data_IF_222671416339
#
_entry.id   IF_222671416339
#
_cell.length_a   1.000
_cell.length_b   1.000
_cell.length_c   1.000
_cell.angle_alpha   90.00
_cell.angle_beta   90.00
_cell.angle_gamma   90.00
#
_symmetry.space_group_name_H-M   'P 1'
#
loop_
_entity.id
_entity.type
_entity.pdbx_description
1 polymer ?
#
# COMPACT_ATOMS: atom_id res chain seq x y z
N UNK A 1 -4.91 0.04 -14.19
CA UNK A 1 -5.62 -1.26 -15.24
C UNK A 1 -4.82 -2.06 -15.98
N UNK A 2 -5.01 -1.25 -17.53
CA UNK A 2 -4.85 -1.95 -18.53
C UNK A 2 -3.51 -2.69 -18.10
N UNK A 3 -2.08 -2.66 -17.81
CA UNK A 3 -0.88 -2.58 -17.55
C UNK A 3 -1.08 -4.26 -16.75
N UNK A 4 -1.68 -4.17 -15.52
CA UNK A 4 -1.94 -5.58 -14.79
C UNK A 4 -2.24 -6.55 -15.75
N UNK A 5 -3.36 -5.85 -16.23
CA UNK A 5 -4.54 -7.42 -17.35
C UNK A 5 -3.70 -7.61 -18.48
N UNK A 6 -3.47 -7.00 -19.27
CA UNK A 6 -2.55 -7.35 -20.12
C UNK A 6 -1.49 -8.61 -19.68
N UNK A 7 -0.95 -7.90 -18.40
CA UNK A 7 0.23 -8.76 -18.15
C UNK A 7 -0.48 -10.64 -17.66
N UNK A 8 -1.79 -10.22 -17.75
CA UNK A 8 -2.44 -11.49 -16.96
C UNK A 8 -2.54 -11.99 -15.46
N UNK A 9 -2.17 -10.77 -14.97
CA UNK A 9 -1.95 -10.32 -13.61
C UNK A 9 -3.75 -10.45 -12.46
N UNK A 10 -3.43 -10.37 -11.62
CA UNK A 10 -4.92 -9.90 -10.71
C UNK A 10 -5.14 -8.69 -10.39
N UNK A 11 -5.77 -8.19 -10.52
CA UNK A 11 -6.02 -6.62 -10.34
C UNK A 11 -7.03 -6.34 -8.21
N UNK A 12 -6.72 -5.87 -7.37
CA UNK A 12 -7.37 -5.66 -6.53
C UNK A 12 -7.53 -4.47 -6.37
N UNK A 13 -9.16 -4.01 -6.35
CA UNK A 13 -9.49 -2.61 -6.34
C UNK A 13 -10.09 -2.43 -4.87
N UNK A 14 -9.57 -1.11 -4.59
CA UNK A 14 -9.62 -1.12 -3.51
C UNK A 14 -11.15 0.51 -3.23
N UNK A 15 -11.46 0.25 -2.43
CA UNK A 15 -12.72 1.13 -2.50
C UNK A 15 -12.90 1.46 -1.12
N UNK A 16 -12.37 2.91 -0.63
CA UNK A 16 -12.24 3.52 0.97
C UNK A 16 -11.50 4.20 1.36
N UNK A 17 -11.08 4.84 2.73
CA UNK A 17 -10.11 5.49 3.00
C UNK A 17 -9.06 4.49 3.96
N UNK A 18 -7.74 4.45 3.40
CA UNK A 18 -6.93 4.11 4.28
C UNK A 18 -7.07 3.80 5.70
N UNK A 19 -7.75 4.30 6.50
CA UNK A 19 -7.62 4.71 8.13
C UNK A 19 -9.13 4.20 8.91
N UNK A 20 -10.02 3.97 7.57
CA UNK A 20 -11.38 3.35 8.02
C UNK A 20 -11.89 2.43 7.83
N UNK A 21 -12.34 1.84 8.90
CA UNK A 21 -12.30 1.53 10.34
C UNK A 21 -11.30 1.83 11.34
N UNK A 22 -9.76 1.80 10.56
CA UNK A 22 -8.81 1.65 11.37
C UNK A 22 -7.56 1.46 10.25
N UNK A 23 -6.59 2.28 11.26
CA UNK A 23 -5.47 2.79 9.75
C UNK A 23 -4.67 1.53 9.45
N UNK A 24 -5.18 -0.07 9.83
CA UNK A 24 -4.50 -1.27 9.21
C UNK A 24 -5.10 -1.62 7.68
N UNK A 25 -5.92 -0.90 7.13
CA UNK A 25 -6.82 -1.47 6.07
C UNK A 25 -5.83 -1.83 4.88
N UNK A 26 -4.61 -1.05 4.92
CA UNK A 26 -4.51 -1.35 3.36
C UNK A 26 -3.05 -2.42 3.94
N UNK A 27 -2.82 -2.83 4.84
CA UNK A 27 -1.89 -3.63 5.28
C UNK A 27 -2.59 -5.16 5.21
N UNK A 28 -3.60 -5.36 6.09
CA UNK A 28 -4.66 -6.03 6.25
C UNK A 28 -5.29 -6.13 4.55
N UNK A 29 -5.29 -6.01 3.80
CA UNK A 29 -5.67 -6.14 1.90
C UNK A 29 -4.21 -6.64 1.97
N UNK A 30 -3.14 -6.27 2.07
CA UNK A 30 -1.80 -6.72 1.33
C UNK A 30 -1.86 -8.60 1.92
N UNK A 31 -2.01 -8.75 3.27
CA UNK A 31 -1.90 -10.01 4.01
C UNK A 31 -3.20 -10.88 3.39
N UNK A 32 -4.54 -10.50 3.40
CA UNK A 32 -5.38 -11.27 3.36
C UNK A 32 -5.47 -11.52 1.49
N UNK A 33 -4.82 -10.77 0.66
CA UNK A 33 -4.95 -10.94 -0.77
C UNK A 33 -3.40 -11.68 -1.26
N UNK A 34 -2.66 -11.68 -0.70
CA UNK A 34 -1.12 -12.08 -0.96
C UNK A 34 -0.69 -10.78 -1.80
N UNK A 35 -0.85 -9.42 -1.69
CA UNK A 35 -0.57 -8.65 -2.51
C UNK A 35 1.29 -8.44 -3.29
N UNK A 36 1.44 -8.53 -4.33
CA UNK A 36 2.96 -8.87 -4.61
C UNK A 36 3.55 -7.10 -5.61
N UNK A 37 2.17 -6.29 -5.78
CA UNK A 37 2.74 -5.19 -6.02
C UNK A 37 1.70 -4.00 -5.39
N UNK A 38 2.09 -2.77 -4.89
CA UNK A 38 1.15 -2.09 -4.54
C UNK A 38 1.53 -0.44 -4.95
N UNK A 39 0.70 0.28 -5.05
CA UNK A 39 0.69 1.20 -5.94
C UNK A 39 0.00 2.80 -4.46
N UNK A 40 1.21 3.29 -4.20
CA UNK A 40 0.75 4.12 -3.49
C UNK A 40 1.20 5.52 -3.62
N UNK A 41 0.58 6.87 -3.11
CA UNK A 41 1.07 8.02 -3.36
C UNK A 41 1.93 8.76 -2.30
N UNK A 42 2.96 9.63 -2.09
CA UNK A 42 3.13 10.23 -1.43
C UNK A 42 2.81 10.83 -0.71
N UNK A 43 1.47 11.41 -0.32
CA UNK A 43 0.39 11.68 0.14
C UNK A 43 -0.10 11.04 1.21
N UNK A 44 -0.42 9.42 0.91
CA UNK A 44 -0.89 8.37 1.06
C UNK A 44 0.04 7.71 2.07
N UNK A 45 1.23 7.64 1.74
CA UNK A 45 2.17 7.27 3.04
C UNK A 45 2.41 8.40 3.94
N UNK A 46 2.57 9.79 3.49
CA UNK A 46 2.74 10.26 4.75
C UNK A 46 1.77 10.64 5.69
N UNK A 47 0.15 10.79 5.34
CA UNK A 47 -1.09 10.28 6.10
C UNK A 47 -0.83 8.86 6.73
N UNK A 48 -0.57 7.88 6.23
CA UNK A 48 -0.09 6.85 7.35
C UNK A 48 0.69 6.45 8.25
N UNK A 49 1.99 7.52 7.87
CA UNK A 49 2.88 7.74 9.20
C UNK A 49 2.63 8.32 9.92
N UNK A 50 1.38 8.95 10.20
CA UNK A 50 1.03 9.48 11.36
C UNK A 50 0.43 8.28 12.67
N UNK A 51 0.22 7.53 12.30
CA UNK A 51 -0.66 6.29 12.86
C UNK A 51 0.78 5.54 13.83
N UNK A 52 2.28 5.20 13.04
CA UNK A 52 3.11 4.84 13.66
C UNK A 52 3.06 3.73 13.35
N UNK A 53 5.12 3.11 12.78
CA UNK A 53 5.14 1.80 11.97
C UNK A 53 4.65 0.83 13.04
N UNK A 54 4.38 0.79 14.17
CA UNK A 54 3.76 -0.75 14.53
C UNK A 54 2.60 -1.04 13.91
N UNK A 55 1.36 -0.69 13.10
CA UNK A 55 0.45 -0.67 12.37
C UNK A 55 0.93 -2.05 11.13
N UNK A 56 2.03 -1.52 9.95
CA UNK A 56 2.26 -2.57 9.28
C UNK A 56 3.19 -3.65 9.71
N UNK A 57 3.73 -3.50 10.90
CA UNK A 57 4.41 -4.39 11.38
C UNK A 57 3.39 -5.40 12.35
N UNK A 58 2.18 -5.27 12.32
CA UNK A 58 1.06 -6.42 13.03
C UNK A 58 0.54 -7.31 11.62
N UNK A 59 1.20 -7.27 10.56
CA UNK A 59 0.70 -7.68 9.35
C UNK A 59 1.99 -8.59 8.80
N UNK A 60 1.85 -9.56 7.81
CA UNK A 60 2.41 -10.54 7.44
C UNK A 60 2.17 -10.23 5.89
N UNK A 61 3.51 -8.78 5.77
CA UNK A 61 3.78 -8.38 4.19
C UNK A 61 4.98 -9.20 3.34
N UNK A 62 5.00 -10.45 3.85
CA UNK A 62 5.96 -11.27 3.17
C UNK A 62 5.73 -11.03 1.58
N UNK A 63 4.83 -11.61 1.09
CA UNK A 63 4.22 -10.79 -0.27
C UNK A 63 4.60 -9.97 -1.35
N UNK A 64 4.42 -8.82 -0.63
CA UNK A 64 4.85 -7.78 -1.12
C UNK A 64 6.25 -7.37 -1.69
N UNK A 65 6.45 -7.11 -2.67
CA UNK A 65 7.82 -7.38 -3.21
C UNK A 65 8.18 -5.74 -4.04
N UNK A 66 7.54 -4.80 -4.50
CA UNK A 66 7.14 -3.57 -4.94
C UNK A 66 6.28 -2.66 -4.10
N UNK A 67 6.71 -1.45 -3.59
CA UNK A 67 5.93 -0.55 -3.69
C UNK A 67 5.93 1.04 -5.02
N UNK A 68 5.10 0.75 -5.65
CA UNK A 68 5.25 2.09 -6.63
C UNK A 68 4.47 3.01 -6.37
N UNK A 69 5.45 4.14 -6.11
CA UNK A 69 5.10 5.63 -6.18
C UNK A 69 4.50 6.20 -7.52
N UNK A 70 3.52 6.91 -7.27
CA UNK A 70 3.07 8.26 -8.55
C UNK A 70 2.17 9.24 -7.65
N UNK A 71 2.20 10.18 -8.90
CA UNK A 71 1.51 11.21 -8.64
C UNK A 71 1.86 12.45 -7.51
N UNK A 72 3.00 12.69 -7.37
CA UNK A 72 4.01 13.67 -6.74
C UNK A 72 5.13 13.30 -6.33
N UNK A 73 6.19 14.22 -6.42
CA UNK A 73 7.40 14.10 -5.68
C UNK A 73 7.40 13.70 -4.30
N UNK A 74 8.85 12.19 -4.18
CA UNK A 74 8.89 11.20 -2.96
C UNK A 74 9.94 12.55 -2.14
N UNK A 75 9.72 13.32 -1.00
CA UNK A 75 10.32 13.51 0.03
C UNK A 75 11.64 12.38 0.57
N UNK A 76 12.86 12.26 1.55
CA UNK A 76 13.74 11.40 1.90
C UNK A 76 12.66 10.91 2.99
N UNK A 77 12.05 11.65 3.91
CA UNK A 77 11.62 11.43 5.22
C UNK A 77 11.63 9.66 5.18
N UNK A 78 10.32 9.16 4.08
CA UNK A 78 9.54 7.94 4.03
C UNK A 78 10.93 6.64 3.88
N UNK A 79 11.76 7.09 3.66
CA UNK A 79 12.87 6.23 3.50
C UNK A 79 13.70 5.78 4.07
N UNK A 80 14.22 6.76 5.62
CA UNK A 80 15.10 7.68 6.44
C UNK A 80 14.42 6.29 7.35
#
# INVERSE_FOLDING_TARGET
IFGTLILGGTMVLYEGTPDYPAANRLWRMVEDHGVTVLGVSPTLVRGLMTHGDEVPERHDLSSLRILGGTGEPWNPEPFM
#
